data_IF_258859185740
#
_entry.id   IF_258859185740
#
_cell.length_a   1.000
_cell.length_b   1.000
_cell.length_c   1.000
_cell.angle_alpha   90.00
_cell.angle_beta   90.00
_cell.angle_gamma   90.00
#
_symmetry.space_group_name_H-M   'P 1'
#
loop_
_entity.id
_entity.type
_entity.pdbx_description
1 polymer ?
#
# COMPACT_ATOMS: atom_id res chain seq x y z
N UNK A 1 9.19 -4.71 -15.98
CA UNK A 1 9.29 -5.11 -14.19
C UNK A 1 7.94 -5.77 -13.84
N UNK A 2 7.07 -6.76 -13.75
CA UNK A 2 6.15 -7.12 -13.82
C UNK A 2 5.93 -7.37 -12.56
N UNK A 3 4.73 -5.95 -12.18
CA UNK A 3 3.90 -5.95 -10.60
C UNK A 3 2.84 -6.89 -10.44
N UNK A 4 3.02 -7.74 -9.18
CA UNK A 4 1.77 -7.88 -9.07
C UNK A 4 0.66 -7.31 -9.43
N UNK A 5 -0.15 -7.82 -9.60
CA UNK A 5 -2.16 -7.84 -9.74
C UNK A 5 -2.58 -6.55 -9.07
N UNK A 6 -3.19 -5.53 -9.12
CA UNK A 6 -3.56 -4.95 -8.79
C UNK A 6 -2.20 -3.89 -8.34
N UNK A 7 -0.98 -3.58 -8.98
CA UNK A 7 0.43 -3.16 -8.30
C UNK A 7 0.82 -2.32 -9.66
N UNK A 8 1.32 -1.08 -9.57
CA UNK A 8 1.70 -0.61 -10.34
C UNK A 8 3.21 -0.12 -10.35
N UNK A 9 4.08 -0.17 -11.48
CA UNK A 9 5.83 0.27 -10.84
C UNK A 9 6.07 1.68 -10.66
N UNK A 10 6.48 2.38 -9.66
CA UNK A 10 6.28 3.60 -9.24
C UNK A 10 7.11 3.63 -7.73
N UNK A 11 7.18 5.47 -7.92
CA UNK A 11 7.78 5.86 -6.30
C UNK A 11 6.73 6.11 -5.12
N UNK A 12 6.76 5.72 -3.91
CA UNK A 12 6.07 5.39 -2.66
C UNK A 12 6.77 6.87 -2.43
N UNK A 13 5.87 8.45 -2.99
CA UNK A 13 5.95 9.39 -2.34
C UNK A 13 5.64 9.44 -0.94
N UNK A 14 4.78 9.05 -0.42
CA UNK A 14 4.57 8.54 1.21
C UNK A 14 4.37 7.11 1.18
N UNK A 15 3.90 6.55 2.55
CA UNK A 15 3.08 5.29 2.77
C UNK A 15 2.44 5.06 2.06
N UNK A 16 2.22 3.97 1.40
CA UNK A 16 0.87 3.46 1.01
C UNK A 16 0.42 3.01 2.01
N UNK A 17 -1.15 3.34 1.90
CA UNK A 17 -2.48 3.15 2.41
C UNK A 17 -2.40 1.75 2.39
N UNK A 18 -2.99 1.26 3.82
CA UNK A 18 -3.33 -0.05 4.32
C UNK A 18 -4.48 -0.08 5.08
N UNK A 19 -4.87 -1.31 5.06
CA UNK A 19 -6.64 -1.48 6.00
C UNK A 19 -6.55 -0.98 6.96
N UNK A 20 -5.02 -1.16 7.72
CA UNK A 20 -4.92 -0.65 8.81
C UNK A 20 -4.38 0.47 9.11
N UNK A 21 -4.05 1.45 8.25
CA UNK A 21 -3.76 2.90 7.90
C UNK A 21 -5.02 3.75 8.39
N UNK A 22 -6.11 3.04 7.84
CA UNK A 22 -7.50 3.61 7.15
C UNK A 22 -8.10 3.59 8.54
N UNK A 23 -8.02 2.87 9.47
CA UNK A 23 -8.16 2.53 10.94
C UNK A 23 -7.71 3.51 11.66
N UNK A 24 -6.31 3.55 11.67
CA UNK A 24 -5.29 3.86 12.48
C UNK A 24 -4.49 4.88 11.73
N UNK A 25 -4.54 6.32 11.35
CA UNK A 25 -3.68 7.32 10.95
C UNK A 25 -2.40 6.89 11.21
N UNK A 26 -1.70 6.65 10.74
CA UNK A 26 -0.35 6.00 11.15
C UNK A 26 0.63 7.72 10.96
N UNK A 27 1.03 8.71 11.46
CA UNK A 27 1.54 9.58 11.47
C UNK A 27 2.67 9.78 10.86
N UNK A 28 3.32 9.25 11.09
CA UNK A 28 5.32 8.64 10.96
C UNK A 28 5.26 7.50 9.98
N UNK A 29 5.56 7.88 8.63
CA UNK A 29 6.10 7.37 7.60
C UNK A 29 8.06 7.61 7.47
N UNK A 30 8.79 6.10 7.37
CA UNK A 30 10.14 6.48 7.55
C UNK A 30 9.93 5.93 5.65
N UNK A 31 10.24 7.73 5.83
CA UNK A 31 10.41 7.88 4.01
C UNK A 31 11.87 7.19 3.05
N UNK A 32 12.06 5.97 3.75
CA UNK A 32 12.76 5.13 2.95
C UNK A 32 11.83 5.03 1.36
N UNK A 33 12.00 5.95 0.44
CA UNK A 33 11.62 6.04 -0.74
C UNK A 33 12.21 4.53 -1.78
N UNK A 34 11.39 3.80 -1.65
CA UNK A 34 11.90 2.39 -2.21
C UNK A 34 10.73 2.39 -3.44
N UNK A 35 11.49 2.92 -4.65
CA UNK A 35 10.93 2.51 -5.59
C UNK A 35 10.59 1.07 -6.37
N UNK A 36 9.54 0.48 -6.54
CA UNK A 36 8.79 -0.43 -6.72
C UNK A 36 7.63 -0.95 -7.00
N UNK A 37 6.68 -1.55 -6.56
CA UNK A 37 5.33 -2.12 -6.94
C UNK A 37 4.68 -2.09 -6.31
N UNK A 38 3.92 -0.26 -6.22
CA UNK A 38 3.05 0.40 -5.40
C UNK A 38 1.74 -0.32 -5.82
N UNK A 39 0.90 -0.25 -4.56
CA UNK A 39 -0.83 -0.59 -5.01
C UNK A 39 -1.60 0.64 -6.16
N UNK A 40 -1.89 0.26 -6.66
CA UNK A 40 -3.14 1.02 -7.61
C UNK A 40 -3.73 2.09 -6.95
N UNK A 41 -3.79 3.49 -7.52
CA UNK A 41 -4.90 4.65 -7.03
C UNK A 41 -6.33 3.80 -6.61
N UNK A 42 -6.94 4.43 -5.47
CA UNK A 42 -7.60 3.51 -4.90
C UNK A 42 -7.58 1.99 -4.45
N UNK A 43 -6.21 1.80 -4.37
CA UNK A 43 -5.97 -0.01 -3.57
C UNK A 43 -5.57 0.23 -2.47
N UNK A 44 -5.40 -0.10 -1.25
CA UNK A 44 -4.41 -0.29 0.18
C UNK A 44 -3.92 -1.68 0.31
N UNK A 45 -2.93 -1.52 1.09
CA UNK A 45 -2.03 -3.06 1.36
C UNK A 45 -3.06 -3.76 2.19
N UNK A 46 -2.92 -5.09 2.33
CA UNK A 46 -4.65 -5.65 2.82
C UNK A 46 -3.78 -5.69 4.60
N UNK A 47 -2.20 -5.79 4.15
CA UNK A 47 -1.36 -5.99 5.72
C UNK A 47 -0.53 -4.73 5.93
N UNK A 48 -0.30 -4.29 6.92
CA UNK A 48 0.62 -2.92 7.26
C UNK A 48 1.32 -2.85 7.08
N UNK A 49 2.84 -1.85 6.54
CA UNK A 49 4.15 -2.10 6.15
C UNK A 49 4.36 -3.18 5.40
N UNK A 50 3.76 -4.22 4.61
CA UNK A 50 3.94 -5.29 4.11
C UNK A 50 3.97 -5.19 2.47
N UNK A 51 4.82 -4.68 1.94
CA UNK A 51 4.62 -4.15 0.52
C UNK A 51 4.47 -5.50 -0.54
N UNK A 52 4.89 -6.73 0.20
CA UNK A 52 4.21 -7.82 -0.90
C UNK A 52 3.42 -8.14 -0.69
N UNK A 53 2.54 -7.44 0.09
CA UNK A 53 0.58 -8.12 0.32
C UNK A 53 0.14 -7.61 -0.79
N UNK A 54 -1.25 -8.65 -0.97
CA UNK A 54 -2.12 -7.80 -2.01
C UNK A 54 -2.62 -6.69 -1.58
N UNK A 55 -2.86 -5.75 -3.03
CA UNK A 55 -3.50 -4.86 -2.59
C UNK A 55 -4.80 -4.78 -2.86
N UNK A 56 -6.05 -4.35 -2.03
CA UNK A 56 -7.87 -4.66 -1.85
C UNK A 56 -8.00 -3.10 -1.65
N UNK A 57 -9.54 -3.38 -2.28
CA UNK A 57 -10.35 -2.10 -1.75
C UNK A 57 -10.61 -1.76 -0.45
N UNK A 58 -10.47 -0.22 -0.50
CA UNK A 58 -10.50 0.12 1.25
C UNK A 58 -12.11 -0.70 1.83
N UNK A 59 -12.99 -0.69 1.28
CA UNK A 59 -14.20 -2.19 1.07
C UNK A 59 -13.66 -3.25 1.10
N UNK A 60 -12.80 -3.73 0.76
CA UNK A 60 -12.85 -5.15 0.81
C UNK A 60 -11.71 -5.41 2.00
N UNK A 61 -11.10 -4.90 3.12
CA UNK A 61 -10.32 -4.71 4.08
C UNK A 61 -11.09 -5.49 4.85
N UNK A 62 -10.40 -6.22 5.24
CA UNK A 62 -10.87 -7.32 6.99
C UNK A 62 -11.45 -6.46 7.99
N UNK A 63 -12.43 -6.55 8.31
CA UNK A 63 -12.79 -5.26 9.50
C UNK A 63 -12.73 -6.95 11.20
#
# INVERSE_FOLDING_TARGET
PDCPANKTYGSFGDCPPSCYSLQHPVRACTLKLNYGCMCEDDYVLLKDKVFSSPCVKPDDCPN
#
